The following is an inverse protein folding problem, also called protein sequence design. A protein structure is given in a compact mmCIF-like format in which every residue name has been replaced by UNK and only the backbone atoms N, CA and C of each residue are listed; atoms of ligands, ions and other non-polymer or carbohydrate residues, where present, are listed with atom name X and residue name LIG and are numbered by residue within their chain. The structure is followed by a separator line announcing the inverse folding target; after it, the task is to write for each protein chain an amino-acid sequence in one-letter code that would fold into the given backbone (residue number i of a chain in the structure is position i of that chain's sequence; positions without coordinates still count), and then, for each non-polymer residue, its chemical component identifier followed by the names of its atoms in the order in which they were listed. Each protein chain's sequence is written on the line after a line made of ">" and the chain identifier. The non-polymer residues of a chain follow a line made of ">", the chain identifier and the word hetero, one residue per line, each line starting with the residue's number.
data_IF_982068386060
#
_entry.id   IF_982068386060
#
_cell.length_a   1.000
_cell.length_b   1.000
_cell.length_c   1.000
_cell.angle_alpha   90.00
_cell.angle_beta   90.00
_cell.angle_gamma   90.00
#
_symmetry.space_group_name_H-M   'P 1'
#
loop_
_entity.id
_entity.type
_entity.pdbx_description
1 polymer ?
#
# COMPACT_ATOMS: atom_id res chain seq x y z
N UNK A 1 4.29 15.62 17.69
CA UNK A 1 5.53 16.23 17.10
C UNK A 1 6.56 15.20 16.25
N UNK A 2 6.68 15.48 15.13
CA UNK A 2 7.62 15.47 14.18
C UNK A 2 7.81 15.38 12.90
N UNK A 3 8.27 17.40 12.81
CA UNK A 3 9.15 17.55 11.76
C UNK A 3 9.90 16.59 11.12
N UNK A 4 9.94 16.60 9.46
CA UNK A 4 10.37 17.42 8.54
C UNK A 4 9.70 17.24 7.26
N UNK A 5 9.03 18.53 7.16
CA UNK A 5 9.06 18.69 5.47
C UNK A 5 10.40 18.72 4.53
N UNK A 6 10.52 17.56 4.02
CA UNK A 6 12.05 17.30 3.35
C UNK A 6 12.40 16.20 2.67
N UNK A 7 12.27 15.58 2.89
CA UNK A 7 13.01 13.92 2.58
C UNK A 7 11.51 12.58 1.94
N UNK A 8 12.03 12.17 0.53
CA UNK A 8 11.76 11.13 0.26
C UNK A 8 11.05 9.81 0.19
N UNK A 9 11.59 10.14 2.33
CA UNK A 9 11.94 8.84 3.23
C UNK A 9 10.66 8.98 4.01
N UNK A 10 10.94 7.25 4.45
CA UNK A 10 9.40 7.51 5.34
C UNK A 10 10.23 6.84 6.37
N UNK A 11 8.66 6.51 7.67
CA UNK A 11 9.47 5.55 8.95
C UNK A 11 9.10 4.35 8.77
N UNK A 12 10.42 3.40 8.75
CA UNK A 12 9.64 1.92 8.79
C UNK A 12 9.18 1.84 10.50
N UNK A 13 8.53 1.66 10.62
CA UNK A 13 8.01 0.96 11.52
C UNK A 13 8.12 -0.58 11.95
N UNK A 14 8.48 -0.67 13.53
CA UNK A 14 9.14 -1.64 14.16
C UNK A 14 8.20 -2.95 14.64
N UNK A 15 7.92 -3.86 15.06
CA UNK A 15 7.01 -4.95 15.41
C UNK A 15 7.49 -5.99 15.80
N UNK A 16 7.32 -6.08 16.82
CA UNK A 16 7.70 -8.02 17.75
C UNK A 16 7.63 -9.26 17.12
N UNK A 17 5.89 -8.42 16.35
CA UNK A 17 5.02 -9.41 16.22
C UNK A 17 3.48 -9.19 14.99
N UNK A 18 3.32 -10.18 14.59
CA UNK A 18 2.06 -10.06 13.61
C UNK A 18 0.96 -9.21 14.09
N UNK A 19 0.44 -9.58 15.25
CA UNK A 19 -0.35 -9.16 16.43
C UNK A 19 -0.28 -8.27 17.13
N UNK A 20 0.87 -7.47 16.75
CA UNK A 20 1.24 -5.87 17.86
C UNK A 20 1.16 -5.16 16.69
N UNK A 21 1.55 -5.74 15.39
CA UNK A 21 1.69 -4.59 14.00
C UNK A 21 0.16 -4.58 13.33
N UNK A 22 -1.01 -5.68 13.55
CA UNK A 22 -2.69 -5.65 13.76
C UNK A 22 -3.30 -4.14 14.42
N UNK A 23 -2.64 -5.01 15.91
CA UNK A 23 -3.46 -3.70 16.89
C UNK A 23 -3.03 -2.48 16.66
N UNK A 24 -2.15 -2.04 16.13
CA UNK A 24 -0.97 -0.63 16.39
C UNK A 24 -1.05 -0.12 14.36
N UNK A 25 -2.37 -0.81 13.88
CA UNK A 25 -2.13 -0.45 12.31
C UNK A 25 -3.51 0.40 12.11
N UNK A 26 -4.19 0.86 12.82
CA UNK A 26 -5.41 1.86 13.03
C UNK A 26 -4.65 3.16 12.42
N UNK A 27 -5.11 3.57 11.24
CA UNK A 27 -4.61 4.92 10.91
C UNK A 27 -3.27 5.09 9.54
N UNK A 28 -2.88 3.54 9.23
CA UNK A 28 -2.43 3.42 8.28
C UNK A 28 -0.60 2.95 9.02
N UNK A 29 -0.46 2.35 8.19
CA UNK A 29 0.91 1.51 8.18
C UNK A 29 2.03 1.48 7.43
N UNK A 30 3.43 1.99 7.33
CA UNK A 30 4.61 2.31 6.63
C UNK A 30 4.29 0.73 5.38
N UNK A 31 4.79 1.00 3.83
CA UNK A 31 4.51 -0.13 2.74
C UNK A 31 6.29 -0.74 3.59
N UNK A 32 6.97 -0.34 4.42
CA UNK A 32 8.09 -1.45 4.52
C UNK A 32 7.56 -1.56 6.00
N UNK A 33 7.68 -2.82 6.85
CA UNK A 33 7.89 -2.98 8.46
C UNK A 33 9.12 -3.62 8.54
N UNK A 34 9.16 -3.61 9.40
CA UNK A 34 9.93 -4.19 10.80
C UNK A 34 9.44 -5.51 11.60
N UNK A 35 9.50 -6.16 11.10
CA UNK A 35 8.40 -7.70 12.35
C UNK A 35 9.75 -8.80 12.28
N UNK A 36 9.77 -9.04 13.64
CA UNK A 36 10.83 -9.62 13.90
C UNK A 36 12.16 -9.57 13.57
N UNK A 37 12.58 -8.07 13.42
CA UNK A 37 13.79 -7.93 13.08
C UNK A 37 14.31 -7.87 11.84
N UNK A 38 13.22 -8.38 10.81
CA UNK A 38 12.82 -8.58 9.14
C UNK A 38 12.22 -7.85 8.97
N UNK A 39 13.45 -6.95 7.73
CA UNK A 39 12.63 -6.27 6.83
C UNK A 39 11.51 -6.86 5.86
N UNK A 40 10.12 -6.30 5.97
CA UNK A 40 9.49 -6.79 4.66
C UNK A 40 8.56 -6.35 4.09
N UNK A 41 8.05 -5.95 2.67
CA UNK A 41 7.06 -5.20 2.23
C UNK A 41 5.86 -5.76 2.74
N UNK A 42 4.71 -4.58 2.48
CA UNK A 42 3.71 -4.58 3.43
C UNK A 42 2.88 -5.19 2.90
N UNK A 43 2.68 -5.60 1.10
CA UNK A 43 1.88 -6.75 0.46
C UNK A 43 2.67 -8.21 0.83
N UNK A 44 3.86 -8.52 1.01
CA UNK A 44 3.93 -9.59 1.77
C UNK A 44 3.36 -10.22 3.07
N UNK A 45 2.76 -9.60 3.59
CA UNK A 45 2.34 -10.24 4.77
C UNK A 45 1.44 -11.42 4.88
N UNK A 46 1.02 -11.45 3.58
CA UNK A 46 0.04 -12.46 3.45
C UNK A 46 0.39 -13.70 2.54
N UNK A 47 1.68 -13.57 2.03
CA UNK A 47 2.47 -14.82 1.45
C UNK A 47 3.90 -14.73 0.65
N UNK A 48 4.24 -15.43 0.70
CA UNK A 48 5.46 -15.50 -0.27
C UNK A 48 5.59 -14.90 -1.39
N UNK A 49 6.32 -13.39 -1.52
CA UNK A 49 6.82 -12.76 -2.74
C UNK A 49 8.15 -13.87 -3.53
N UNK A 50 7.55 -14.33 -4.06
CA UNK A 50 8.56 -15.29 -5.37
C UNK A 50 8.38 -14.34 -6.51
N UNK A 51 8.90 -12.82 -6.62
CA UNK A 51 9.17 -12.37 -7.24
C UNK A 51 8.88 -10.89 -7.06
N UNK A 52 8.72 -10.36 -5.42
CA UNK A 52 8.09 -9.65 -5.02
C UNK A 52 9.06 -8.09 -4.62
N UNK A 53 8.67 -6.83 -4.97
CA UNK A 53 9.49 -6.13 -4.27
C UNK A 53 10.84 -6.27 -3.56
N UNK A 54 11.56 -5.95 -4.37
CA UNK A 54 12.83 -6.66 -3.34
C UNK A 54 13.06 -5.33 -2.27
N UNK A 55 13.22 -5.40 -0.86
CA UNK A 55 14.18 -4.54 0.17
C UNK A 55 15.73 -4.46 0.05
N UNK A 56 15.98 -3.23 -0.75
CA UNK A 56 17.18 -3.17 -0.78
C UNK A 56 17.91 -2.38 0.58
N UNK A 57 18.51 -2.63 0.97
CA UNK A 57 19.24 -2.24 2.27
C UNK A 57 20.36 -1.40 1.60
N UNK A 58 20.54 0.21 2.04
CA UNK A 58 21.91 1.42 1.38
C UNK A 58 22.54 1.74 3.06
N UNK A 59 23.57 1.93 2.89
CA UNK A 59 24.18 2.19 4.34
C UNK A 59 24.00 3.60 4.43
N UNK A 60 23.73 4.49 3.38
CA UNK A 60 23.60 5.59 3.20
C UNK A 60 22.61 6.17 2.85
N UNK A 61 21.50 7.93 2.86
CA UNK A 61 20.42 8.29 2.07
C UNK A 61 20.86 8.51 0.62
N UNK A 62 19.71 7.50 0.39
CA UNK A 62 20.21 7.60 -1.60
C UNK A 62 19.73 9.15 -2.05
N UNK A 63 20.43 9.02 -3.69
CA UNK A 63 19.78 10.69 -4.05
C UNK A 63 18.58 10.20 -4.28
N UNK A 64 17.23 11.12 -4.86
CA UNK A 64 16.05 11.44 -4.88
C UNK A 64 16.39 10.58 -6.09
N UNK A 65 16.84 10.67 -7.46
CA UNK A 65 16.53 10.15 -8.63
C UNK A 65 17.14 8.67 -8.65
N UNK A 66 18.01 8.13 -7.61
CA UNK A 66 18.23 6.70 -7.24
C UNK A 66 16.92 6.26 -6.33
N UNK A 67 16.36 6.87 -5.60
CA UNK A 67 15.07 6.39 -5.19
C UNK A 67 14.09 6.25 -6.10
N UNK A 68 14.03 7.47 -7.01
CA UNK A 68 12.74 7.03 -8.11
C UNK A 68 13.38 6.34 -9.46
N UNK A 69 14.29 6.31 -9.09
CA UNK A 69 14.73 5.17 -10.41
C UNK A 69 14.20 3.38 -9.86
N UNK A 70 14.35 3.31 -8.24
CA UNK A 70 14.41 1.88 -7.29
C UNK A 70 13.10 1.87 -7.26
N UNK A 71 11.82 2.88 -6.90
CA UNK A 71 10.57 2.82 -6.75
C UNK A 71 10.05 2.64 -7.66
N UNK A 72 10.03 3.06 -9.19
CA UNK A 72 9.62 2.78 -10.48
C UNK A 72 10.20 1.45 -10.94
N UNK A 73 11.13 0.59 -10.19
CA UNK A 73 11.45 -0.57 -10.72
C UNK A 73 10.54 -1.54 -9.26
N UNK A 74 9.80 -0.87 -8.76
CA UNK A 74 9.44 -2.00 -7.64
C UNK A 74 10.27 -2.43 -6.72
N UNK A 75 11.19 -1.80 -6.25
CA UNK A 75 11.87 -1.77 -5.43
C UNK A 75 11.99 -0.64 -4.50
N UNK A 76 12.09 -1.42 -2.85
CA UNK A 76 12.23 -0.02 -1.90
C UNK A 76 13.40 -0.09 -1.19
N UNK A 77 13.78 1.03 -1.39
CA UNK A 77 15.22 0.98 -0.85
C UNK A 77 15.16 1.73 0.74
N UNK A 78 15.82 0.69 1.52
CA UNK A 78 15.77 0.90 3.19
C UNK A 78 17.38 1.38 4.07
N UNK A 79 17.28 2.39 4.36
CA UNK A 79 18.46 3.38 4.82
C UNK A 79 18.95 2.58 6.40
N UNK A 80 19.17 1.74 6.46
CA UNK A 80 19.45 0.74 7.76
C UNK A 80 19.51 1.14 9.08
N UNK A 81 20.50 2.59 8.78
CA UNK A 81 20.66 3.03 10.33
C UNK A 81 20.19 4.02 10.95
N UNK A 82 18.96 4.66 9.65
CA UNK A 82 18.25 5.51 10.49
C UNK A 82 16.75 4.63 10.37
N UNK A 83 16.07 3.50 9.89
CA UNK A 83 15.21 2.68 9.71
C UNK A 83 14.16 3.49 8.62
N UNK A 84 14.48 4.42 7.91
CA UNK A 84 14.29 5.24 6.94
C UNK A 84 13.80 4.28 5.58
N UNK A 85 12.85 4.69 4.51
CA UNK A 85 12.35 3.88 3.74
C UNK A 85 12.44 4.80 2.26
N UNK A 86 12.69 4.43 1.44
CA UNK A 86 12.08 4.99 0.08
C UNK A 86 11.25 4.17 -1.03
N UNK A 87 9.70 4.74 -0.68
CA UNK A 87 8.75 3.57 -1.20
C UNK A 87 8.41 4.54 -2.58
N UNK A 88 7.23 4.13 -3.49
CA UNK A 88 6.88 4.62 -4.31
C UNK A 88 5.80 5.68 -3.76
N UNK A 89 5.36 4.92 -2.64
CA UNK A 89 4.59 6.33 -2.07
C UNK A 89 5.20 7.58 -1.38
N UNK A 90 6.59 7.37 -0.58
CA UNK A 90 7.23 8.47 -0.23
C UNK A 90 7.95 9.49 -0.93
N UNK A 91 7.88 8.93 -2.59
CA UNK A 91 8.74 9.31 -3.62
C UNK A 91 7.52 9.87 -4.33
N UNK A 92 6.22 9.75 -4.64
CA UNK A 92 5.42 10.19 -5.20
C UNK A 92 5.06 11.66 -4.74
N UNK A 93 4.46 11.15 -3.02
CA UNK A 93 4.40 12.37 -2.20
C UNK A 93 5.38 13.76 -2.25
N UNK A 94 6.64 13.45 -2.40
CA UNK A 94 7.65 13.63 -2.23
C UNK A 94 7.92 14.97 -3.78
N UNK A 95 7.19 14.07 -4.76
CA UNK A 95 7.43 14.73 -5.93
C UNK A 95 6.03 15.59 -6.25
N UNK A 96 5.16 15.55 -5.18
CA UNK A 96 4.06 15.89 -5.51
C UNK A 96 4.00 17.92 -4.65
N UNK A 97 4.59 17.41 -3.11
CA UNK A 97 4.74 18.29 -2.82
C UNK A 97 5.88 19.57 -3.33
N UNK A 98 6.99 18.76 -4.05
CA UNK A 98 8.03 19.60 -4.99
C UNK A 98 7.39 20.29 -5.94
N UNK A 99 5.73 20.16 -6.85
CA UNK A 99 5.62 20.78 -7.95
C UNK A 99 5.89 20.12 -9.00
N UNK A 100 6.68 19.08 -8.62
CA UNK A 100 7.69 18.25 -9.63
C UNK A 100 6.36 17.39 -10.51
N UNK A 101 5.07 17.10 -9.63
CA UNK A 101 4.19 16.30 -10.28
C UNK A 101 2.66 17.14 -9.99
N UNK A 102 1.98 17.41 -11.06
CA UNK A 102 0.44 17.77 -10.34
C UNK A 102 -0.54 16.74 -9.99
N UNK A 103 -1.17 16.63 -8.76
CA UNK A 103 -1.57 15.46 -8.46
C UNK A 103 -2.99 15.35 -9.04
N UNK A 104 -3.18 16.70 -9.79
CA UNK A 104 -5.00 16.76 -10.52
C UNK A 104 -4.71 15.92 -11.96
N UNK A 105 -3.32 16.13 -12.45
CA UNK A 105 -2.99 15.50 -13.43
C UNK A 105 -3.11 13.79 -13.15
N UNK A 106 -2.09 14.27 -12.27
CA UNK A 106 -1.93 12.37 -11.80
C UNK A 106 -2.67 11.23 -11.23
N UNK A 107 -3.99 12.13 -11.05
CA UNK A 107 -4.66 10.97 -10.34
C UNK A 107 -5.47 10.42 -11.61
N UNK A 108 -5.68 10.97 -13.01
CA UNK A 108 -6.13 9.74 -14.05
C UNK A 108 -5.29 8.92 -14.56
N UNK A 109 -3.87 9.18 -14.17
CA UNK A 109 -3.22 8.11 -14.98
C UNK A 109 -3.05 7.27 -13.79
N UNK A 110 -2.98 7.01 -12.87
CA UNK A 110 -2.70 6.59 -11.27
C UNK A 110 -4.29 5.90 -11.40
N UNK A 111 -5.23 6.10 -11.50
CA UNK A 111 -6.25 5.79 -11.29
C UNK A 111 -6.96 4.52 -12.39
N UNK A 112 -6.22 4.49 -13.71
CA UNK A 112 -6.39 3.62 -14.99
C UNK A 112 -5.56 2.81 -14.63
N UNK A 113 -4.34 2.83 -13.68
CA UNK A 113 -4.00 1.76 -13.13
C UNK A 113 -4.52 0.88 -12.04
N UNK A 114 -5.33 1.29 -11.47
CA UNK A 114 -6.28 0.81 -10.17
C UNK A 114 -5.58 -0.26 -9.35
N UNK A 115 -6.80 0.10 -8.05
CA UNK A 115 -6.40 -1.35 -6.91
C UNK A 115 -7.13 -2.22 -7.45
N UNK A 116 -7.46 -3.35 -7.11
CA UNK A 116 -8.35 -4.16 -7.29
C UNK A 116 -9.85 -3.58 -6.50
N UNK A 117 -10.71 -4.41 -6.72
CA UNK A 117 -11.77 -4.28 -5.96
C UNK A 117 -12.88 -5.41 -6.57
N UNK A 118 -13.92 -5.58 -5.21
CA UNK A 118 -14.80 -7.31 -5.34
C UNK A 118 -16.45 -6.71 -5.10
N UNK A 119 -16.89 -7.65 -5.19
CA UNK A 119 -18.32 -7.64 -4.29
C UNK A 119 -18.39 -8.42 -3.48
N UNK A 120 -19.45 -8.04 -2.70
CA UNK A 120 -19.48 -7.92 -0.95
C UNK A 120 -19.32 -9.27 -0.62
N UNK A 121 -19.75 -10.26 -1.66
CA UNK A 121 -20.17 -11.52 -1.25
C UNK A 121 -19.21 -12.33 -2.07
N UNK A 122 -17.94 -11.96 -2.68
CA UNK A 122 -16.63 -12.63 -2.79
C UNK A 122 -16.17 -13.15 -1.73
N UNK A 123 -15.26 -14.51 -1.90
CA UNK A 123 -14.80 -14.92 -0.52
C UNK A 123 -13.73 -14.38 -0.24
N UNK A 124 -12.72 -14.11 1.28
CA UNK A 124 -11.49 -14.20 1.61
C UNK A 124 -10.40 -14.71 0.52
N UNK A 125 -10.56 -16.33 0.07
CA UNK A 125 -10.07 -16.62 -0.80
C UNK A 125 -9.75 -15.39 -1.87
N UNK A 126 -10.61 -15.28 -2.59
CA UNK A 126 -10.40 -14.58 -3.88
C UNK A 126 -9.88 -13.49 -3.98
N UNK A 127 -10.27 -12.41 -2.81
CA UNK A 127 -9.63 -11.26 -2.64
C UNK A 127 -8.10 -11.39 -2.07
N UNK A 128 -8.13 -12.13 -1.19
CA UNK A 128 -6.46 -12.61 -1.21
C UNK A 128 -5.65 -12.93 -2.31
N UNK A 129 -5.74 -13.65 -3.08
CA UNK A 129 -5.54 -14.49 -4.33
C UNK A 129 -5.13 -12.93 -4.95
N UNK A 130 -6.20 -12.54 -5.41
CA UNK A 130 -6.07 -10.99 -6.17
C UNK A 130 -5.25 -9.97 -5.54
N UNK A 131 -4.98 -9.87 -4.33
CA UNK A 131 -4.07 -8.82 -3.39
C UNK A 131 -2.86 -9.51 -4.16
N UNK A 132 -2.64 -10.77 -3.81
CA UNK A 132 -1.31 -11.41 -4.24
C UNK A 132 -0.97 -11.75 -5.70
N UNK A 133 -1.74 -11.56 -6.71
CA UNK A 133 -1.72 -11.88 -8.29
C UNK A 133 -1.60 -10.14 -8.88
N UNK A 134 -2.29 -9.15 -8.03
CA UNK A 134 -1.83 -7.42 -8.52
C UNK A 134 -0.72 -7.04 -7.68
N UNK A 135 0.07 -7.91 -6.53
CA UNK A 135 0.71 -7.18 -5.86
C UNK A 135 0.32 -5.56 -5.27
N UNK A 136 -1.32 -5.62 -4.57
CA UNK A 136 -1.92 -4.72 -4.18
C UNK A 136 -1.51 -4.39 -2.95
N UNK A 137 -2.09 -3.69 -1.83
CA UNK A 137 -1.82 -3.65 -0.44
C UNK A 137 -3.56 -3.46 0.21
N UNK A 138 -4.34 -2.83 -1.07
CA UNK A 138 -5.77 -2.86 -0.77
C UNK A 138 -6.84 -3.57 -1.58
N UNK A 139 -7.75 -3.86 -1.29
CA UNK A 139 -8.57 -4.39 -2.20
C UNK A 139 -10.35 -3.41 -1.57
N UNK A 140 -10.80 -2.90 -2.65
CA UNK A 140 -12.21 -1.65 -2.32
C UNK A 140 -13.19 -3.50 -2.64
N UNK A 141 -14.18 -2.94 -1.15
CA UNK A 141 -15.37 -3.83 -1.78
C UNK A 141 -16.72 -2.76 -2.25
N UNK A 142 -17.17 -3.52 -3.46
CA UNK A 142 -17.33 -1.88 -3.99
C UNK A 142 -19.05 -2.65 -3.92
N UNK A 143 -20.83 -1.77 -3.80
CA UNK A 143 -21.70 -2.29 -3.24
C UNK A 143 -22.30 -0.90 -4.60
N UNK A 144 -23.34 -1.05 -5.57
CA UNK A 144 -24.03 -0.09 -6.25
C UNK A 144 -23.10 0.70 -6.80
N UNK A 145 -21.63 0.51 -6.90
CA UNK A 145 -20.92 1.55 -8.10
C UNK A 145 -19.98 2.39 -6.92
N UNK A 146 -20.31 2.19 -5.48
CA UNK A 146 -19.02 2.46 -4.42
C UNK A 146 -18.08 1.78 -3.43
N UNK A 147 -17.21 2.38 -2.89
CA UNK A 147 -16.64 1.47 -2.57
C UNK A 147 -17.15 1.75 -0.98
N UNK A 148 -17.81 0.63 -0.70
CA UNK A 148 -18.69 0.42 1.01
C UNK A 148 -17.69 0.34 2.19
N UNK A 149 -16.19 -0.44 1.48
CA UNK A 149 -15.52 -0.89 2.73
C UNK A 149 -14.36 -0.89 1.91
N UNK A 150 -12.82 -1.03 2.87
CA UNK A 150 -11.63 -1.07 1.83
C UNK A 150 -11.20 -2.17 2.52
N UNK A 151 -10.63 -3.17 2.35
CA UNK A 151 -9.59 -4.27 3.07
C UNK A 151 -8.60 -4.38 2.88
N UNK A 152 -7.59 -3.87 3.50
CA UNK A 152 -6.01 -4.13 3.36
C UNK A 152 -5.34 -5.11 3.79
N UNK A 153 -4.25 -5.80 3.31
CA UNK A 153 -3.35 -6.91 3.78
C UNK A 153 -3.22 -7.11 5.52
N UNK A 154 -3.50 -6.13 5.91
CA UNK A 154 -3.20 -6.36 7.48
C UNK A 154 -4.22 -6.86 8.13
N UNK A 155 -6.10 -6.11 7.63
CA UNK A 155 -7.13 -6.37 7.76
C UNK A 155 -7.08 -8.08 7.79
N UNK A 156 -7.27 -8.75 6.14
CA UNK A 156 -6.71 -10.05 6.04
C UNK A 156 -5.98 -11.02 7.07
N UNK A 157 -4.53 -10.32 7.82
CA UNK A 157 -4.09 -10.77 8.77
C UNK A 157 -4.33 -10.94 9.48
N UNK A 158 -5.10 -9.96 10.42
CA UNK A 158 -6.02 -9.78 11.75
C UNK A 158 -7.25 -10.80 11.04
N UNK A 159 -8.29 -10.67 10.25
CA UNK A 159 -8.86 -12.09 10.48
C UNK A 159 -8.25 -12.90 10.00
N UNK A 160 -7.19 -13.78 9.86
CA UNK A 160 -6.20 -14.91 9.92
C UNK A 160 -6.27 -15.02 11.63
N UNK A 161 -5.72 -14.37 12.58
CA UNK A 161 -4.75 -14.42 13.48
C UNK A 161 -6.43 -14.66 14.85
N UNK A 162 -7.43 -13.55 14.21
CA UNK A 162 -8.72 -14.36 15.01
C UNK A 162 -9.52 -15.01 14.82
N UNK A 163 -9.41 -15.62 13.50
CA UNK A 163 -10.05 -17.25 13.26
C UNK A 163 -9.02 -18.25 13.10
N UNK A 164 -7.34 -18.42 14.06
CA UNK A 164 -6.81 -19.22 14.08
C UNK A 164 -6.72 -19.89 12.64
N UNK A 165 -6.73 -19.24 11.75
CA UNK A 165 -6.42 -19.85 10.34
C UNK A 165 -4.88 -19.63 9.66
N UNK A 166 -4.40 -20.77 9.88
CA UNK A 166 -3.03 -20.56 8.75
C UNK A 166 -3.34 -19.81 7.32
N UNK A 167 -1.84 -19.61 6.58
CA UNK A 167 -2.13 -18.72 5.62
C UNK A 167 -2.95 -19.98 4.62
N UNK A 168 -2.30 -21.14 4.47
CA UNK A 168 -3.45 -22.03 3.57
C UNK A 168 -4.65 -22.11 3.95
N UNK A 169 -5.00 -22.16 5.01
CA UNK A 169 -6.74 -21.98 5.36
C UNK A 169 -7.14 -20.56 4.65
N UNK A 170 -6.60 -19.58 5.22
CA UNK A 170 -6.94 -17.98 4.11
C UNK A 170 -7.21 -18.16 2.60
N UNK A 171 -6.45 -19.27 2.11
CA UNK A 171 -6.20 -19.02 0.72
C UNK A 171 -7.92 -20.20 0.31
N UNK A 172 -7.79 -20.80 1.62
CA UNK A 172 -9.34 -21.88 1.27
C UNK A 172 -10.76 -21.26 1.68
N UNK A 173 -10.59 -20.26 2.43
CA UNK A 173 -11.43 -19.36 2.88
C UNK A 173 -13.05 -19.07 2.20
N UNK A 174 -14.11 -19.49 2.12
CA UNK A 174 -15.21 -19.43 1.69
C UNK A 174 -15.77 -18.32 2.48
N UNK A 175 -15.30 -18.01 3.55
CA UNK A 175 -16.07 -16.36 3.92
C UNK A 175 -16.35 -15.32 2.97
N UNK A 176 -17.64 -14.69 2.90
CA UNK A 176 -17.66 -13.35 2.14
C UNK A 176 -16.69 -12.66 2.60
N UNK A 177 -16.00 -11.99 2.01
CA UNK A 177 -15.23 -10.24 2.48
C UNK A 177 -16.24 -9.42 3.01
N UNK A 178 -17.76 -9.37 3.00
CA UNK A 178 -18.56 -8.34 3.40
C UNK A 178 -18.23 -8.65 5.05
N UNK A 179 -17.75 -9.89 5.38
CA UNK A 179 -17.78 -10.29 7.00
C UNK A 179 -16.21 -9.78 7.76
N UNK A 180 -15.81 -9.62 6.93
CA UNK A 180 -14.21 -9.37 7.50
C UNK A 180 -14.22 -7.54 7.62
N UNK A 181 -14.08 -7.18 9.32
CA UNK A 181 -14.20 -6.08 9.48
C UNK A 181 -12.86 -5.26 9.49
N UNK A 182 -12.50 -4.18 8.79
CA UNK A 182 -11.38 -3.62 8.72
C UNK A 182 -11.39 -2.81 9.83
N UNK A 183 -9.54 -3.14 10.43
CA UNK A 183 -8.52 -2.43 11.33
C UNK A 183 -7.89 -1.00 11.30
N UNK A 184 -7.50 -1.44 9.82
CA UNK A 184 -6.25 -0.18 9.12
C UNK A 184 -7.32 1.27 9.29
N UNK A 185 -8.53 0.54 8.09
CA UNK A 185 -9.73 2.05 7.69
C UNK A 185 -10.81 1.34 8.17
N UNK A 186 -11.10 2.60 9.33
CA UNK A 186 -12.61 2.29 9.92
C UNK A 186 -13.52 2.40 8.95
N UNK A 187 -13.50 3.73 8.49
CA UNK A 187 -14.15 4.89 8.06
C UNK A 187 -13.85 4.83 6.29
N UNK A 188 -14.44 3.90 5.36
CA UNK A 188 -14.21 4.48 3.62
C UNK A 188 -14.06 5.96 3.48
N UNK A 189 -14.54 6.95 4.05
CA UNK A 189 -14.38 8.41 3.93
C UNK A 189 -13.20 8.74 4.32
N UNK A 190 -12.80 8.21 5.09
CA UNK A 190 -11.43 9.18 5.16
C UNK A 190 -10.07 8.74 4.12
N UNK A 191 -10.67 8.02 3.08
CA UNK A 191 -10.33 8.23 1.91
C UNK A 191 -10.29 8.73 0.71
N UNK A 192 -11.36 9.36 1.14
CA UNK A 192 -11.84 10.81 0.37
C UNK A 192 -11.64 11.77 0.35
N UNK A 193 -10.49 12.45 1.84
CA UNK A 193 -10.22 13.44 2.07
C UNK A 193 -9.49 14.46 1.21
N UNK A 194 -8.92 13.75 0.09
CA UNK A 194 -7.75 14.35 -1.01
C UNK A 194 -6.77 13.33 -1.09
N UNK A 195 -6.80 13.20 -2.59
CA UNK A 195 -5.94 11.97 -3.40
C UNK A 195 -4.81 12.32 -2.67
N UNK A 196 -3.54 13.54 -2.51
CA UNK A 196 -2.40 13.66 -1.90
C UNK A 196 -2.85 13.26 -0.13
N UNK A 197 -3.13 13.54 0.50
CA UNK A 197 -3.36 13.30 1.66
C UNK A 197 -3.93 11.77 2.19
N UNK A 198 -4.93 10.93 1.42
CA UNK A 198 -5.03 9.62 1.20
C UNK A 198 -3.94 8.78 1.63
N UNK A 199 -3.33 9.08 0.19
CA UNK A 199 -1.85 8.49 -0.51
C UNK A 199 -1.07 8.56 0.99
N UNK A 200 -0.75 10.08 1.23
CA UNK A 200 0.43 10.16 2.16
C UNK A 200 0.53 9.80 3.84
N UNK A 201 -1.15 9.23 4.31
CA UNK A 201 -1.58 8.73 5.51
C UNK A 201 -1.77 7.21 5.62
N UNK A 202 -2.77 6.52 4.55
CA UNK A 202 -2.82 5.34 4.10
C UNK A 202 -2.80 4.66 3.41
N UNK A 203 -1.28 5.36 2.29
CA UNK A 203 -0.55 4.44 1.35
C UNK A 203 -2.16 4.24 0.10
N UNK A 204 -3.27 5.01 0.58
CA UNK A 204 -4.34 4.64 -0.21
C UNK A 204 -5.39 5.75 -0.66
N UNK A 205 -5.99 5.90 -1.79
CA UNK A 205 -7.13 6.95 -1.23
C UNK A 205 -8.10 6.53 -2.51
N UNK A 206 -9.55 7.03 -2.45
CA UNK A 206 -10.23 6.74 -3.54
C UNK A 206 -11.30 8.28 -3.91
N UNK A 207 -10.68 7.82 -5.04
CA UNK A 207 -11.26 8.99 -6.16
C UNK A 207 -11.76 8.70 -7.02
N UNK A 208 -12.82 9.67 -7.36
CA UNK A 208 -14.19 9.80 -8.09
C UNK A 208 -13.50 10.31 -9.54
N UNK A 209 -13.53 9.69 -10.56
CA UNK A 209 -13.44 9.54 -12.26
C UNK A 209 -14.91 9.07 -12.66
N UNK A 210 -16.21 9.72 -12.63
CA UNK A 210 -16.83 8.66 -13.11
C UNK A 210 -18.04 7.53 -12.07
N UNK A 211 -16.83 7.36 -11.85
CA UNK A 211 -16.66 5.91 -10.61
C UNK A 211 -15.88 6.30 -9.49
N UNK A 212 -15.97 5.44 -8.31
CA UNK A 212 -15.23 5.63 -6.92
C UNK A 212 -13.93 4.33 -6.98
N UNK A 213 -12.97 4.86 -7.84
CA UNK A 213 -11.37 4.15 -7.93
C UNK A 213 -10.92 3.68 -6.40
N UNK A 214 -10.42 3.17 -5.99
CA UNK A 214 -9.42 2.86 -5.57
C UNK A 214 -7.76 2.61 -5.65
N UNK A 215 -7.27 3.58 -5.29
CA UNK A 215 -6.19 3.71 -5.32
C UNK A 215 -5.05 3.21 -4.00
N UNK A 216 -3.78 2.29 -5.11
CA UNK A 216 -2.85 2.21 -3.63
C UNK A 216 -1.34 2.61 -4.24
N UNK A 217 -0.42 1.74 -3.67
CA UNK A 217 1.00 1.20 -4.23
C UNK A 217 1.21 0.56 -5.22
N UNK A 218 0.31 -0.25 -5.45
CA UNK A 218 0.33 -0.70 -7.20
C UNK A 218 0.18 -0.05 -7.98
N UNK A 219 -0.77 0.43 -7.79
CA UNK A 219 -1.01 2.24 -8.87
C UNK A 219 -0.13 2.79 -8.76
N UNK A 220 0.38 3.64 -7.84
CA UNK A 220 1.60 4.73 -7.92
C UNK A 220 2.99 4.17 -8.36
N UNK A 221 3.38 2.83 -8.33
CA UNK A 221 4.02 2.55 -8.46
C UNK A 221 4.29 1.76 -10.34
N UNK A 222 3.13 1.98 -11.02
CA UNK A 222 2.66 1.70 -11.87
C UNK A 222 2.67 3.05 -12.97
N UNK A 223 2.44 3.71 -12.19
CA UNK A 223 2.85 5.14 -12.64
C UNK A 223 3.77 5.61 -12.92
N UNK A 224 4.80 5.54 -11.70
CA UNK A 224 5.92 6.05 -11.63
C UNK A 224 6.91 5.23 -12.56
N UNK A 225 6.05 3.87 -12.86
CA UNK A 225 6.90 3.25 -14.19
C UNK A 225 6.86 3.83 -15.26
N UNK A 226 5.73 4.18 -15.56
CA UNK A 226 5.37 4.67 -16.62
C UNK A 226 6.28 6.51 -16.89
N UNK A 227 6.47 7.07 -16.06
CA UNK A 227 6.82 8.57 -16.06
C UNK A 227 8.59 8.26 -16.00
N UNK A 228 9.13 7.31 -15.50
CA UNK A 228 10.78 7.21 -15.70
C UNK A 228 11.13 6.42 -16.86
N UNK A 229 10.25 5.44 -17.39
CA UNK A 229 10.60 4.97 -18.61
C UNK A 229 10.61 6.36 -19.90
N UNK A 230 10.00 6.99 -19.56
CA UNK A 230 9.59 7.89 -20.71
C UNK A 230 10.31 9.37 -20.23
N UNK A 231 10.95 9.15 -19.35
CA UNK A 231 12.50 10.23 -19.40
C UNK A 231 13.39 10.38 -20.32
N UNK A 232 13.63 9.51 -21.57
CA UNK A 232 14.08 9.55 -22.24
C UNK A 232 13.96 9.80 -23.61
N UNK A 233 13.96 11.47 -23.66
CA UNK A 233 13.96 12.19 -24.48
C UNK A 233 14.28 13.66 -24.61
#
# INVERSE_FOLDING_TARGET
>A
MASVAGEYLEAVASFASLEELVRRAAGGVSLVVSLDGRLLPLASLLGRSTGGTPVVLTAARPGVERALREAARGRYLVVRGEMLAATPRSVFVYLARRGLVEPSLAVAEVAAAGAPSVAPNTSVKKAVSLLEESGAIAVGVRSRGRISKVLTVVDFAGYALEAGLSRRDLLLDPTPVSRVDPVVVGDPADLRSGFLDGVSRYSMAVVELGCEVLVDESSLRKYLAARVVTGRK
#
